data_IF_704874179951
#
_entry.id   IF_704874179951
#
_cell.length_a   1.000
_cell.length_b   1.000
_cell.length_c   1.000
_cell.angle_alpha   90.00
_cell.angle_beta   90.00
_cell.angle_gamma   90.00
#
_symmetry.space_group_name_H-M   'P 1'
#
loop_
_entity.id
_entity.type
_entity.pdbx_description
1 polymer ?
#
# COMPACT_ATOMS: atom_id res chain seq x y z
N UNK A 1 24.25 10.19 -42.38
CA UNK A 1 23.16 8.94 -42.49
C UNK A 1 22.69 9.13 -40.98
N UNK A 2 21.50 9.34 -40.84
CA UNK A 2 21.21 9.68 -39.39
C UNK A 2 19.89 8.30 -38.86
N UNK A 3 20.34 7.46 -37.67
CA UNK A 3 19.47 6.72 -37.51
C UNK A 3 18.54 6.81 -36.98
N UNK A 4 17.45 6.89 -36.98
CA UNK A 4 16.30 7.62 -36.26
C UNK A 4 16.04 6.34 -35.21
N UNK A 5 16.26 6.61 -34.00
CA UNK A 5 15.82 6.41 -32.88
C UNK A 5 14.01 6.13 -32.37
N UNK A 6 13.55 4.93 -33.02
CA UNK A 6 12.18 4.66 -32.88
C UNK A 6 12.35 4.20 -31.26
N UNK A 7 11.71 5.69 -30.75
CA UNK A 7 11.27 5.29 -28.95
C UNK A 7 9.75 4.95 -29.56
N UNK A 8 9.69 3.41 -28.99
CA UNK A 8 8.51 2.58 -29.13
C UNK A 8 8.01 2.92 -27.50
N UNK A 9 7.21 4.02 -27.50
CA UNK A 9 6.16 4.07 -26.60
C UNK A 9 5.26 3.09 -26.86
N UNK A 10 5.41 1.94 -26.47
CA UNK A 10 4.20 0.97 -26.24
C UNK A 10 2.87 1.75 -25.53
N UNK A 11 2.32 1.95 -25.86
CA UNK A 11 0.70 2.20 -25.25
C UNK A 11 0.04 1.48 -24.42
N UNK A 12 -0.21 1.80 -22.89
CA UNK A 12 -0.97 1.08 -22.27
C UNK A 12 -1.45 0.20 -22.57
N UNK A 13 -1.89 -1.10 -22.05
CA UNK A 13 -2.87 -1.69 -22.43
C UNK A 13 -3.86 -1.93 -22.47
N UNK A 14 -4.98 -1.96 -23.10
CA UNK A 14 -6.45 -1.15 -23.37
C UNK A 14 -7.20 -1.42 -21.96
N UNK A 15 -7.00 -2.22 -21.29
CA UNK A 15 -7.37 -2.65 -19.77
C UNK A 15 -6.75 -1.70 -18.94
N UNK A 16 -5.97 -1.00 -18.53
CA UNK A 16 -5.06 -0.07 -18.05
C UNK A 16 -5.30 1.60 -18.45
N UNK A 17 -6.10 1.72 -19.49
CA UNK A 17 -6.36 2.77 -19.72
C UNK A 17 -8.10 2.88 -19.14
N UNK A 18 -8.72 1.99 -19.30
CA UNK A 18 -10.14 2.08 -18.88
C UNK A 18 -10.08 2.14 -17.26
N UNK A 19 -9.23 1.17 -16.56
CA UNK A 19 -9.21 1.05 -15.08
C UNK A 19 -8.74 2.64 -15.22
N UNK A 20 -7.80 3.03 -14.99
CA UNK A 20 -7.23 4.86 -14.74
C UNK A 20 -8.18 5.70 -14.93
N UNK A 21 -9.32 5.76 -16.37
CA UNK A 21 -10.86 6.67 -16.42
C UNK A 21 -11.16 6.32 -15.75
N UNK A 22 -11.81 5.05 -14.92
CA UNK A 22 -12.87 4.76 -13.92
C UNK A 22 -12.14 5.41 -12.71
N UNK A 23 -11.19 4.58 -11.49
CA UNK A 23 -10.18 4.92 -11.17
C UNK A 23 -10.60 6.75 -10.98
N UNK A 24 -10.57 7.91 -11.72
CA UNK A 24 -10.54 9.19 -11.58
C UNK A 24 -11.46 9.43 -11.74
N UNK A 25 -12.63 8.75 -12.03
CA UNK A 25 -14.11 9.31 -12.33
C UNK A 25 -14.57 9.55 -10.80
N UNK A 26 -13.97 8.47 -10.17
CA UNK A 26 -14.62 7.82 -8.85
C UNK A 26 -13.31 8.85 -7.45
N UNK A 27 -12.64 9.75 -7.99
CA UNK A 27 -12.17 11.03 -7.63
C UNK A 27 -10.79 9.87 -7.02
N UNK A 28 -10.34 9.30 -7.60
CA UNK A 28 -9.00 8.45 -7.09
C UNK A 28 -7.94 9.08 -8.27
N UNK A 29 -6.51 9.55 -7.73
CA UNK A 29 -5.74 10.09 -8.13
C UNK A 29 -4.52 8.44 -8.15
N UNK A 30 -5.02 7.65 -9.83
CA UNK A 30 -4.44 6.64 -9.93
C UNK A 30 -3.73 6.86 -11.39
N UNK A 31 -2.41 6.34 -11.05
CA UNK A 31 -1.11 6.63 -12.12
C UNK A 31 -0.78 5.28 -12.36
N UNK A 32 -1.10 4.98 -13.80
CA UNK A 32 -0.42 3.55 -14.47
C UNK A 32 0.84 3.50 -14.57
N UNK A 33 2.01 2.96 -14.47
CA UNK A 33 3.28 3.26 -14.62
C UNK A 33 3.24 1.89 -16.10
N UNK A 34 4.63 2.27 -16.69
CA UNK A 34 5.31 1.66 -17.67
C UNK A 34 5.11 -0.12 -17.14
N UNK A 35 4.44 -0.98 -17.83
CA UNK A 35 4.26 -2.54 -17.78
C UNK A 35 5.94 -3.06 -18.09
N UNK A 36 7.00 -2.55 -18.32
CA UNK A 36 8.55 -2.83 -17.91
C UNK A 36 8.84 -2.75 -16.87
N UNK A 37 8.12 -2.42 -15.48
CA UNK A 37 8.30 -2.20 -14.00
C UNK A 37 7.30 -3.02 -13.48
N UNK A 38 8.50 -4.14 -12.54
CA UNK A 38 8.51 -4.72 -11.77
C UNK A 38 7.11 -5.00 -10.93
N UNK A 39 6.44 -3.59 -10.52
CA UNK A 39 4.71 -3.13 -9.92
C UNK A 39 4.30 -3.31 -10.77
N UNK A 40 4.18 -2.53 -11.88
CA UNK A 40 3.06 -2.78 -12.99
C UNK A 40 2.72 -4.28 -13.57
N UNK A 41 3.81 -5.39 -13.30
CA UNK A 41 3.91 -6.38 -13.93
C UNK A 41 2.91 -7.22 -12.62
N UNK A 42 3.03 -6.86 -11.35
CA UNK A 42 2.60 -7.76 -9.82
C UNK A 42 0.69 -7.38 -9.94
N UNK A 43 0.69 -5.92 -10.76
CA UNK A 43 -0.61 -5.71 -10.21
C UNK A 43 -1.74 -6.39 -11.00
N UNK A 44 -2.95 -6.86 -10.32
CA UNK A 44 -3.69 -7.81 -10.81
C UNK A 44 -5.17 -7.40 -10.57
N UNK A 45 -5.38 -5.64 -10.58
CA UNK A 45 -6.50 -5.07 -10.29
C UNK A 45 -7.21 -5.05 -11.81
N UNK A 46 -8.44 -4.92 -11.29
CA UNK A 46 -9.41 -5.63 -12.65
C UNK A 46 -10.61 -4.15 -12.07
N UNK A 47 -11.20 -4.46 -13.38
CA UNK A 47 -12.81 -3.61 -13.02
C UNK A 47 -13.64 -5.42 -13.03
N UNK A 48 -14.28 -5.13 -11.94
CA UNK A 48 -15.90 -6.54 -12.32
C UNK A 48 -16.84 -5.70 -12.68
N UNK A 49 -17.87 -6.16 -13.69
CA UNK A 49 -18.90 -5.98 -13.73
C UNK A 49 -19.48 -7.08 -13.48
N UNK A 50 -19.87 -7.40 -12.35
CA UNK A 50 -20.84 -8.51 -11.24
C UNK A 50 -22.29 -8.08 -11.66
N UNK A 51 -22.86 -8.55 -12.21
CA UNK A 51 -24.19 -8.37 -12.90
C UNK A 51 -25.27 -8.95 -11.94
N UNK A 52 -25.08 -8.81 -10.39
CA UNK A 52 -26.31 -9.85 -9.77
C UNK A 52 -26.82 -8.90 -8.74
N UNK A 53 -26.28 -7.97 -7.91
CA UNK A 53 -26.74 -7.09 -7.01
C UNK A 53 -26.90 -5.45 -7.11
N UNK A 54 -28.35 -5.18 -7.88
CA UNK A 54 -29.09 -3.77 -7.43
C UNK A 54 -27.84 -2.83 -7.97
N UNK A 55 -26.82 -2.63 -8.30
CA UNK A 55 -25.79 -1.47 -8.85
C UNK A 55 -25.37 -1.91 -10.30
N UNK A 56 -25.83 -1.37 -11.02
CA UNK A 56 -25.28 -1.16 -12.86
C UNK A 56 -23.74 -1.23 -12.81
N UNK A 57 -23.39 -0.55 -11.95
CA UNK A 57 -21.96 0.38 -11.95
C UNK A 57 -20.71 -0.27 -12.07
N UNK A 58 -19.39 -0.39 -13.08
CA UNK A 58 -18.62 -1.17 -12.79
C UNK A 58 -17.66 -0.95 -11.61
N UNK A 59 -17.40 -2.13 -10.54
CA UNK A 59 -16.53 -1.84 -9.72
C UNK A 59 -15.06 -1.73 -9.87
N UNK A 60 -14.32 -1.63 -9.43
CA UNK A 60 -12.75 -1.75 -9.29
C UNK A 60 -12.34 -3.01 -8.42
N UNK A 61 -12.18 -3.84 -8.46
CA UNK A 61 -11.19 -4.53 -7.55
C UNK A 61 -9.99 -4.96 -7.57
N UNK A 62 -9.10 -4.09 -6.49
CA UNK A 62 -8.34 -3.78 -6.03
C UNK A 62 -6.77 -4.52 -5.73
N UNK A 63 -5.84 -4.85 -6.36
CA UNK A 63 -4.52 -5.29 -5.95
C UNK A 63 -4.00 -4.41 -4.55
N UNK A 64 -3.28 -4.74 -3.10
CA UNK A 64 -3.14 -3.83 -2.05
C UNK A 64 -1.78 -4.31 -1.99
N UNK A 65 -0.86 -3.17 -1.36
CA UNK A 65 0.39 -4.11 -0.43
C UNK A 65 0.41 -2.72 0.49
N UNK A 66 0.68 -4.13 1.41
CA UNK A 66 0.79 -4.21 2.43
C UNK A 66 2.78 -3.62 2.92
N UNK A 67 2.84 -2.64 3.62
CA UNK A 67 4.45 -2.74 4.00
C UNK A 67 5.02 -2.65 5.51
N UNK A 68 5.26 -3.90 5.58
CA UNK A 68 5.45 -4.43 7.53
C UNK A 68 6.22 -3.85 7.45
N UNK A 69 6.22 -3.28 8.77
CA UNK A 69 7.49 -2.28 8.98
C UNK A 69 8.27 -3.14 10.30
N UNK A 70 9.84 -3.17 10.88
CA UNK A 70 10.58 -3.82 11.59
C UNK A 70 9.67 -3.23 12.57
N UNK A 71 9.52 -4.57 13.64
CA UNK A 71 9.56 -3.97 15.20
C UNK A 71 10.43 -3.54 16.39
N UNK A 72 11.40 -4.07 15.63
CA UNK A 72 13.16 -3.32 15.83
C UNK A 72 13.28 -2.57 15.15
N UNK A 73 13.12 -1.34 14.97
CA UNK A 73 14.78 -0.51 14.27
C UNK A 73 16.03 -0.69 15.18
N UNK A 74 16.88 -0.94 14.37
CA UNK A 74 18.21 -1.15 15.15
C UNK A 74 18.79 -0.15 16.21
N UNK A 75 18.84 -0.51 17.46
CA UNK A 75 19.03 0.37 18.93
C UNK A 75 19.52 1.49 18.80
N UNK A 76 19.45 2.63 18.54
CA UNK A 76 20.27 3.71 18.69
C UNK A 76 20.85 4.38 17.26
N UNK A 77 19.25 4.28 16.55
CA UNK A 77 19.19 5.41 15.20
C UNK A 77 17.92 5.82 15.55
N UNK A 78 17.93 7.06 15.44
CA UNK A 78 16.91 8.25 15.66
C UNK A 78 15.62 7.59 14.70
N UNK A 79 14.03 7.67 15.27
CA UNK A 79 13.15 7.20 14.30
C UNK A 79 13.17 8.43 13.15
N UNK A 80 14.41 8.87 12.95
CA UNK A 80 14.04 10.19 11.45
C UNK A 80 13.51 9.59 10.72
N UNK A 81 14.33 7.84 10.23
CA UNK A 81 13.34 7.23 8.78
C UNK A 81 11.89 7.53 8.93
N UNK A 82 11.19 7.51 9.91
CA UNK A 82 9.45 7.75 10.06
C UNK A 82 9.07 9.01 10.26
N UNK A 83 10.14 10.03 9.91
CA UNK A 83 9.57 11.77 10.03
C UNK A 83 8.86 11.99 8.59
N UNK A 84 7.76 12.56 8.72
CA UNK A 84 6.93 13.26 7.35
C UNK A 84 7.60 14.00 6.45
N UNK A 85 8.65 14.19 6.65
CA UNK A 85 9.70 14.82 5.50
C UNK A 85 10.31 13.87 5.15
N UNK A 86 10.10 12.82 5.03
CA UNK A 86 11.00 11.70 4.26
C UNK A 86 9.85 10.93 3.54
N UNK A 87 10.18 10.69 2.44
CA UNK A 87 9.47 9.68 1.85
C UNK A 87 10.02 8.25 2.10
N UNK A 88 8.87 7.69 2.65
CA UNK A 88 8.78 6.31 2.96
C UNK A 88 9.33 4.95 2.14
N UNK A 89 10.44 4.37 2.04
CA UNK A 89 10.93 3.57 1.03
C UNK A 89 11.94 2.30 1.08
N UNK A 90 12.46 1.22 0.47
CA UNK A 90 12.90 0.60 0.74
C UNK A 90 14.01 0.59 1.23
N UNK A 91 14.87 1.80 0.99
CA UNK A 91 16.07 1.90 1.10
C UNK A 91 16.21 2.53 2.43
N UNK A 92 15.25 3.37 3.71
CA UNK A 92 15.16 3.80 4.54
C UNK A 92 14.70 2.83 5.60
N UNK A 93 13.47 1.93 5.02
CA UNK A 93 12.40 1.08 6.14
C UNK A 93 13.05 -0.35 5.88
N UNK A 94 13.64 -0.62 4.99
CA UNK A 94 13.41 -1.62 4.50
C UNK A 94 12.36 -2.93 4.87
N UNK A 95 11.30 -2.39 4.36
CA UNK A 95 10.20 -3.30 5.27
C UNK A 95 9.64 -4.67 4.31
N UNK A 96 9.03 -5.64 5.43
CA UNK A 96 8.56 -6.55 4.57
C UNK A 96 7.01 -6.51 3.80
N UNK A 97 7.60 -6.61 2.49
CA UNK A 97 6.48 -6.53 0.93
C UNK A 97 5.32 -7.68 1.04
N UNK A 98 4.35 -7.44 1.64
CA UNK A 98 2.76 -8.42 0.96
C UNK A 98 1.93 -7.71 0.06
N UNK A 99 1.42 -8.74 -0.18
CA UNK A 99 0.87 -7.76 -2.06
C UNK A 99 -0.36 -9.11 -1.80
N UNK A 100 -1.70 -8.40 -1.67
CA UNK A 100 -2.93 -9.32 -1.87
C UNK A 100 -3.24 -8.62 -3.25
N UNK A 101 -4.31 -9.30 -2.83
CA UNK A 101 -5.50 -9.15 -4.37
C UNK A 101 -6.73 -9.33 -4.34
N UNK A 102 -7.46 -8.77 -5.16
CA UNK A 102 -8.80 -8.73 -5.33
C UNK A 102 -9.68 -7.91 -4.06
N UNK A 103 -9.32 -7.06 -3.39
CA UNK A 103 -10.01 -6.21 -2.74
C UNK A 103 -10.98 -5.57 -2.87
N UNK A 104 -12.49 -5.41 -2.64
CA UNK A 104 -13.50 -5.22 -2.34
C UNK A 104 -13.67 -3.47 -2.06
N UNK A 105 -13.60 -2.09 -2.49
CA UNK A 105 -13.74 -0.92 -1.96
C UNK A 105 -14.76 -1.23 -1.01
N UNK A 106 -15.68 -1.47 -0.57
CA UNK A 106 -16.73 -1.75 0.59
C UNK A 106 -15.81 -2.04 1.75
N UNK A 107 -15.07 -3.45 1.63
CA UNK A 107 -14.08 -3.88 2.67
C UNK A 107 -13.43 -2.93 3.50
N UNK A 108 -13.37 -2.95 5.04
CA UNK A 108 -12.73 -2.36 6.15
C UNK A 108 -11.14 -2.68 6.26
N UNK A 109 -9.84 -1.81 6.45
CA UNK A 109 -9.32 -2.71 6.36
C UNK A 109 -8.85 -3.54 7.10
N UNK A 110 -9.55 -3.75 7.98
CA UNK A 110 -9.66 -5.04 9.50
C UNK A 110 -9.99 -5.65 8.61
N UNK A 111 -11.11 -6.06 7.86
CA UNK A 111 -11.88 -7.12 6.91
C UNK A 111 -10.40 -7.88 6.14
N UNK A 112 -9.80 -6.81 4.99
CA UNK A 112 -8.93 -7.34 4.37
C UNK A 112 -7.76 -7.64 4.86
N UNK A 113 -6.95 -7.35 6.11
CA UNK A 113 -6.41 -7.29 7.01
C UNK A 113 -6.25 -8.85 7.29
N UNK A 114 -7.61 -9.00 8.23
CA UNK A 114 -8.11 -10.36 8.68
C UNK A 114 -8.67 -11.50 7.91
N UNK A 115 -8.87 -11.11 6.84
CA UNK A 115 -9.46 -12.27 5.69
C UNK A 115 -8.45 -12.58 4.46
N UNK A 116 -7.64 -11.85 4.33
CA UNK A 116 -6.56 -11.77 3.13
C UNK A 116 -4.97 -12.01 3.91
N UNK A 117 -4.52 -11.70 4.88
CA UNK A 117 -3.19 -11.59 5.66
C UNK A 117 -3.56 -12.64 7.12
N UNK A 118 -4.14 -12.72 8.01
CA UNK A 118 -3.93 -12.87 9.48
C UNK A 118 -4.59 -14.61 9.11
N UNK A 119 -5.69 -14.92 8.99
CA UNK A 119 -6.27 -15.92 8.99
C UNK A 119 -6.05 -17.06 7.55
N UNK A 120 -5.46 -16.51 6.61
CA UNK A 120 -4.36 -17.37 5.80
C UNK A 120 -3.41 -18.37 7.24
N UNK A 121 -2.96 -19.49 5.88
CA UNK A 121 -1.99 -20.69 6.41
C UNK A 121 -0.80 -19.61 6.55
N UNK A 122 0.60 -20.39 7.20
CA UNK A 122 1.80 -19.63 7.51
C UNK A 122 2.23 -20.17 6.19
N UNK A 123 2.21 -21.26 4.93
CA UNK A 123 2.51 -21.05 3.58
C UNK A 123 1.75 -19.72 2.54
N UNK A 124 0.41 -20.08 3.14
CA UNK A 124 -0.27 -18.66 1.95
C UNK A 124 0.23 -17.71 2.43
N UNK A 125 0.50 -16.80 3.63
CA UNK A 125 1.32 -15.86 3.97
C UNK A 125 2.60 -15.48 3.43
N UNK A 126 3.28 -16.68 3.80
CA UNK A 126 4.88 -16.32 2.90
C UNK A 126 4.70 -16.42 1.20
N UNK A 127 3.56 -16.86 0.55
CA UNK A 127 3.12 -16.65 -0.76
C UNK A 127 2.95 -15.02 -1.39
N UNK A 128 1.98 -14.40 -0.14
CA UNK A 128 1.85 -13.14 -0.58
C UNK A 128 3.34 -11.60 -0.39
N UNK A 129 4.88 -12.46 0.27
CA UNK A 129 5.80 -11.63 -0.22
C UNK A 129 6.58 -11.49 -1.40
N UNK A 130 6.72 -10.22 -1.48
CA UNK A 130 7.17 -9.58 -3.04
C UNK A 130 8.64 -9.84 -2.66
N UNK A 131 8.88 -8.98 -2.15
CA UNK A 131 10.90 -8.79 -1.77
C UNK A 131 11.37 -9.63 -1.32
N UNK A 132 12.75 -10.02 -1.15
CA UNK A 132 13.52 -10.95 -0.74
C UNK A 132 13.52 -10.77 0.56
N UNK A 133 12.54 -12.10 1.29
CA UNK A 133 12.69 -12.20 2.66
C UNK A 133 13.21 -13.49 3.09
N UNK A 134 13.77 -13.86 4.63
CA UNK A 134 13.75 -15.52 4.57
C UNK A 134 12.27 -16.47 4.55
N UNK A 135 12.38 -17.22 4.84
CA UNK A 135 11.20 -17.81 5.05
C UNK A 135 10.89 -17.87 6.53
N UNK A 136 9.60 -17.32 6.66
CA UNK A 136 8.65 -17.58 7.61
C UNK A 136 8.47 -15.79 8.73
N UNK A 137 9.45 -15.16 7.40
CA UNK A 137 9.44 -13.76 8.15
C UNK A 137 7.77 -12.86 7.84
N UNK A 138 7.56 -13.50 7.20
CA UNK A 138 5.54 -12.76 7.61
C UNK A 138 5.26 -13.40 8.98
N UNK A 139 4.93 -14.68 9.41
CA UNK A 139 4.66 -15.04 10.64
C UNK A 139 5.75 -14.71 11.99
N UNK A 140 6.86 -14.70 11.71
CA UNK A 140 7.52 -13.75 12.63
C UNK A 140 7.30 -12.48 12.94
N UNK A 141 7.14 -11.68 11.82
CA UNK A 141 6.63 -10.07 11.97
C UNK A 141 5.00 -10.29 12.90
N UNK A 142 4.17 -11.03 12.62
CA UNK A 142 3.23 -11.08 13.22
C UNK A 142 2.96 -11.36 14.81
N UNK A 143 3.81 -12.48 15.06
CA UNK A 143 4.29 -13.16 15.90
C UNK A 143 4.69 -12.38 16.62
N UNK A 144 5.86 -11.47 16.34
CA UNK A 144 6.41 -10.01 17.07
C UNK A 144 5.33 -9.84 17.61
N UNK A 145 5.96 -9.65 19.50
CA UNK A 145 5.46 -8.69 20.36
C UNK A 145 6.57 -7.23 20.49
N UNK A 146 5.53 -6.26 20.46
CA UNK A 146 6.27 -5.08 20.61
C UNK A 146 6.61 -4.44 21.85
N UNK A 147 7.63 -4.30 22.32
CA UNK A 147 8.83 -3.94 23.92
C UNK A 147 7.62 -3.09 24.93
N UNK A 148 6.76 -2.56 24.18
CA UNK A 148 5.77 -1.94 25.07
C UNK A 148 4.35 -2.52 25.36
N UNK A 149 4.35 -3.18 24.48
CA UNK A 149 2.76 -4.06 24.76
C UNK A 149 2.53 -4.53 26.18
N UNK A 150 1.44 -4.18 27.09
CA UNK A 150 1.39 -5.30 28.11
C UNK A 150 0.35 -6.50 27.58
N UNK A 151 0.76 -7.84 27.74
CA UNK A 151 0.03 -9.19 26.94
C UNK A 151 -1.48 -8.61 27.68
N UNK A 152 -1.72 -8.19 28.16
CA UNK A 152 -3.17 -8.17 28.46
C UNK A 152 -4.08 -7.21 27.86
N UNK A 153 -3.64 -6.19 26.83
CA UNK A 153 -4.35 -5.01 26.29
C UNK A 153 -4.34 -5.74 24.81
N UNK A 154 -4.52 -7.21 24.48
CA UNK A 154 -4.61 -7.23 23.78
C UNK A 154 -5.97 -7.04 22.44
N UNK A 155 -6.46 -6.01 21.96
CA UNK A 155 -7.76 -5.26 21.42
C UNK A 155 -7.57 -4.69 20.49
N UNK A 156 -6.39 -5.24 19.00
CA UNK A 156 -5.94 -5.12 17.49
C UNK A 156 -4.64 -4.42 18.22
N UNK A 157 -3.60 -4.97 17.89
CA UNK A 157 -2.22 -4.58 17.81
C UNK A 157 -1.28 -3.83 15.90
N UNK A 158 -1.94 -3.55 15.33
CA UNK A 158 -1.49 -3.22 14.16
C UNK A 158 -2.35 -1.69 13.75
N UNK A 159 -1.42 -0.63 13.57
CA UNK A 159 -1.51 0.50 12.92
C UNK A 159 -1.15 0.40 11.64
N UNK A 160 -2.25 1.35 10.75
CA UNK A 160 -2.21 1.52 9.19
C UNK A 160 -2.30 2.80 9.13
N UNK A 161 -1.49 2.65 7.72
CA UNK A 161 -0.98 4.29 7.29
C UNK A 161 -0.57 4.47 5.53
N UNK A 162 -0.77 5.18 4.99
CA UNK A 162 -0.52 5.86 4.13
C UNK A 162 0.14 7.35 4.06
N UNK A 163 0.84 7.18 2.98
CA UNK A 163 2.14 8.14 2.97
C UNK A 163 1.24 9.13 1.34
N UNK A 164 1.21 10.58 1.73
CA UNK A 164 0.06 11.23 0.94
C UNK A 164 1.37 11.75 0.23
N UNK A 165 0.86 12.49 -0.81
CA UNK A 165 1.90 13.91 -1.67
C UNK A 165 1.62 15.08 -1.40
N UNK A 166 2.33 15.92 -0.08
CA UNK A 166 1.06 16.58 0.93
C UNK A 166 2.90 17.38 1.02
N UNK A 167 2.99 18.87 0.12
CA UNK A 167 3.89 20.30 1.02
C UNK A 167 3.85 21.14 -0.42
N UNK A 168 3.82 22.75 -0.08
CA UNK A 168 4.47 23.06 -0.87
C UNK A 168 5.73 23.22 -0.87
N UNK A 169 6.08 23.13 -2.21
CA UNK A 169 7.34 23.03 -2.82
C UNK A 169 8.29 24.52 -1.95
N UNK A 170 8.61 24.71 -1.02
CA UNK A 170 9.62 26.07 -0.71
C UNK A 170 10.96 25.89 -1.13
N UNK A 171 11.37 27.20 -1.88
CA UNK A 171 12.52 27.19 -2.73
C UNK A 171 13.41 26.49 -1.81
N UNK A 172 14.59 25.10 -1.86
CA UNK A 172 15.76 24.83 -1.04
C UNK A 172 15.15 23.91 -0.50
N UNK A 173 13.70 23.81 0.10
CA UNK A 173 13.62 22.16 1.04
C UNK A 173 12.82 20.67 -0.36
N UNK A 174 13.24 19.94 0.35
CA UNK A 174 12.38 18.47 0.16
C UNK A 174 11.12 18.64 0.11
N UNK A 175 10.56 17.91 -0.89
CA UNK A 175 8.75 17.77 -0.64
C UNK A 175 8.78 16.97 0.76
N UNK A 176 7.69 17.49 0.88
CA UNK A 176 6.92 16.54 2.54
C UNK A 176 6.17 16.00 1.81
N UNK A 177 6.02 14.80 2.75
CA UNK A 177 5.43 12.90 2.27
C UNK A 177 4.44 12.83 4.17
N UNK A 178 3.48 13.74 3.86
CA UNK A 178 2.93 13.04 5.50
C UNK A 178 2.35 11.75 5.59
N UNK A 179 2.35 11.36 6.19
CA UNK A 179 1.80 9.92 7.56
C UNK A 179 0.62 10.16 7.39
N UNK A 180 -0.46 9.59 7.33
CA UNK A 180 -1.73 9.68 7.91
C UNK A 180 -2.48 8.35 8.63
N UNK A 181 -2.20 8.07 9.21
CA UNK A 181 -3.03 6.80 10.12
C UNK A 181 -4.34 6.59 9.26
N UNK A 182 -4.78 5.26 9.47
CA UNK A 182 -6.10 4.66 8.99
C UNK A 182 -6.35 3.64 10.05
N UNK A 183 -7.65 3.85 10.70
CA UNK A 183 -8.11 3.41 11.34
C UNK A 183 -8.63 1.78 10.99
N UNK A 184 -8.69 0.82 11.68
CA UNK A 184 -9.11 -0.46 11.07
C UNK A 184 -10.59 -0.39 10.67
N UNK A 185 -11.05 0.13 10.65
CA UNK A 185 -12.74 0.20 10.50
C UNK A 185 -12.87 1.22 8.90
N UNK A 186 -12.14 1.89 8.90
CA UNK A 186 -11.84 2.91 7.33
C UNK A 186 -11.71 1.64 6.35
N UNK A 187 -13.27 2.17 5.20
CA UNK A 187 -13.40 1.12 3.84
C UNK A 187 -12.50 1.83 3.58
N UNK A 188 -11.72 0.87 2.34
CA UNK A 188 -10.97 0.78 1.34
C UNK A 188 -11.29 1.87 0.13
N UNK A 189 -12.27 2.30 -0.19
CA UNK A 189 -12.94 3.39 -0.53
C UNK A 189 -12.26 4.60 -0.30
N UNK A 190 -12.35 5.06 0.82
CA UNK A 190 -12.43 5.87 1.86
C UNK A 190 -10.76 6.12 1.74
N UNK A 191 -10.43 4.80 1.80
CA UNK A 191 -8.17 5.25 2.11
C UNK A 191 -7.93 5.50 0.46
N UNK A 192 -8.68 5.36 -0.48
CA UNK A 192 -8.28 5.28 -2.06
C UNK A 192 -8.56 6.81 -2.47
N UNK A 193 -9.52 7.57 -2.09
CA UNK A 193 -10.39 8.84 -2.11
C UNK A 193 -9.70 10.35 -1.17
N UNK A 194 -8.68 9.17 -0.28
CA UNK A 194 -7.91 10.14 0.58
C UNK A 194 -7.34 11.35 0.08
N UNK A 195 -7.04 12.61 0.47
CA UNK A 195 -6.32 14.01 -0.15
C UNK A 195 -5.22 13.71 -0.50
N UNK A 196 -4.39 14.05 -1.40
CA UNK A 196 -3.07 13.70 -2.24
C UNK A 196 -2.50 12.60 -1.98
N UNK A 197 -3.13 11.43 -1.93
CA UNK A 197 -2.89 9.89 -1.73
C UNK A 197 -2.99 9.41 -3.04
N UNK A 198 -1.76 9.41 -3.89
CA UNK A 198 -0.94 9.20 -4.86
C UNK A 198 -1.00 7.88 -4.79
N UNK A 199 -1.82 7.00 -5.82
CA UNK A 199 -1.71 5.45 -6.56
C UNK A 199 -0.81 5.30 -7.46
N UNK A 200 0.44 4.56 -7.47
CA UNK A 200 1.15 3.92 -8.19
C UNK A 200 1.20 3.22 -8.69
N UNK A 201 0.14 2.42 -9.34
CA UNK A 201 -0.21 0.63 -9.60
C UNK A 201 -1.21 0.06 -9.37
N UNK A 202 -0.77 -0.27 -8.32
CA UNK A 202 -1.88 -0.19 -6.47
C UNK A 202 -1.66 0.54 -5.19
N UNK A 203 -2.26 0.81 -4.30
CA UNK A 203 -2.12 1.57 -3.03
C UNK A 203 -1.16 0.82 -2.34
N UNK A 204 -0.36 1.48 -1.36
CA UNK A 204 0.69 1.05 -0.54
C UNK A 204 0.03 1.42 0.68
N UNK A 205 -0.25 0.29 1.79
CA UNK A 205 -0.76 0.66 2.76
C UNK A 205 0.64 0.61 3.94
N UNK A 206 0.94 0.86 5.02
CA UNK A 206 2.62 0.75 5.60
C UNK A 206 1.72 0.20 7.21
N UNK A 207 2.09 -1.14 7.20
CA UNK A 207 1.74 -1.66 9.07
C UNK A 207 2.79 -1.63 9.62
N UNK A 208 2.37 -1.06 11.03
CA UNK A 208 3.38 -1.16 12.59
C UNK A 208 2.32 -1.70 13.23
N UNK A 209 3.45 -2.35 13.97
CA UNK A 209 3.03 -3.28 15.48
C UNK A 209 2.83 -2.11 16.83
N UNK A 210 3.21 -0.94 16.54
CA UNK A 210 3.72 0.37 17.31
C UNK A 210 2.73 1.49 16.74
N UNK A 211 2.04 2.71 17.65
CA UNK A 211 1.89 3.87 17.35
C UNK A 211 3.10 4.63 16.80
N UNK A 212 2.93 4.85 15.97
CA UNK A 212 3.94 6.07 15.00
C UNK A 212 3.63 7.46 15.54
N UNK A 213 4.71 8.24 15.73
CA UNK A 213 4.24 9.59 16.15
C UNK A 213 3.40 10.36 14.87
N UNK A 214 2.15 10.37 14.99
CA UNK A 214 1.88 11.68 14.12
C UNK A 214 2.19 12.94 14.54
N UNK A 215 2.64 13.95 13.21
CA UNK A 215 3.18 15.23 12.99
C UNK A 215 1.43 15.89 13.22
N UNK A 216 0.95 16.47 14.75
CA UNK A 216 -0.29 17.18 14.51
C UNK A 216 0.37 18.47 14.01
#
# INVERSE_FOLDING_TARGET
MAAALRQSYRRPQPGQSKLAVLARSLGIDFRALSPLLKRARMNKTFISTSGDLSSTAPTIMWSLEFCLLPSSHPEGGPRTCLRDDLRWCDQLLCPLRILVHSCHPDWSMETIWRDRVTALSSVEQENLVTNKAPAGAVVSWLLSTPPSLNPADSSSSFFFYIQCDGGKQQPGRSGIYPKHEIFPSTALSEVLTYDSFVIHEFPTVWVSRTELPTTG
#
